data_IF_426951709247
#
_entry.id   IF_426951709247
#
_cell.length_a   1.000
_cell.length_b   1.000
_cell.length_c   1.000
_cell.angle_alpha   90.00
_cell.angle_beta   90.00
_cell.angle_gamma   90.00
#
_symmetry.space_group_name_H-M   'P 1'
#
loop_
_entity.id
_entity.type
_entity.pdbx_description
1 polymer ?
#
# COMPACT_ATOMS: atom_id res chain seq x y z
N UNK A 1 6.43 45.04 -1.18
CA UNK A 1 6.76 43.76 -1.67
C UNK A 1 6.38 42.99 -0.57
N UNK A 2 5.55 41.98 -1.86
CA UNK A 2 4.50 41.06 -1.18
C UNK A 2 5.28 39.46 -1.88
N UNK A 3 6.37 38.98 -1.08
CA UNK A 3 6.86 37.67 -1.58
C UNK A 3 5.74 36.66 -0.59
N UNK A 4 5.10 35.99 -1.73
CA UNK A 4 4.62 35.32 -2.06
C UNK A 4 5.19 33.77 -1.02
N UNK A 5 4.81 33.36 -0.22
CA UNK A 5 5.79 32.00 0.08
C UNK A 5 5.82 30.91 -1.01
N UNK A 6 7.20 30.40 -1.27
CA UNK A 6 7.39 29.82 -2.30
C UNK A 6 5.88 28.42 -1.67
N UNK A 7 5.08 27.89 -2.95
CA UNK A 7 4.65 26.90 -2.66
C UNK A 7 5.38 25.39 -2.66
N UNK A 8 5.76 25.54 -1.10
CA UNK A 8 5.98 24.06 -0.99
C UNK A 8 5.07 23.55 -0.73
N UNK A 9 5.14 22.18 -1.84
CA UNK A 9 3.84 21.09 -2.33
C UNK A 9 4.28 20.16 -1.00
N UNK A 10 2.89 20.33 0.09
CA UNK A 10 3.43 19.60 1.13
C UNK A 10 2.41 17.95 1.10
N UNK A 11 3.05 17.20 0.33
CA UNK A 11 2.70 15.69 0.19
C UNK A 11 2.74 14.99 1.73
N UNK A 12 1.44 14.43 2.21
CA UNK A 12 1.13 13.93 3.34
C UNK A 12 0.66 12.70 3.70
N UNK A 13 0.42 11.66 2.18
CA UNK A 13 0.42 10.46 1.62
C UNK A 13 0.56 10.26 0.70
N UNK A 14 1.10 9.38 0.43
CA UNK A 14 1.36 8.85 -1.17
C UNK A 14 1.26 7.36 -1.33
N UNK A 15 0.21 6.85 -2.31
CA UNK A 15 0.10 5.21 -2.39
C UNK A 15 1.23 4.75 -3.87
N UNK A 16 1.62 3.97 -2.97
CA UNK A 16 2.50 2.93 -4.47
C UNK A 16 1.09 1.99 -4.88
N UNK A 17 0.71 2.11 -6.18
CA UNK A 17 -0.31 1.04 -7.20
C UNK A 17 0.42 0.36 -8.30
N UNK A 18 0.04 -0.39 -8.66
CA UNK A 18 0.83 -1.31 -9.77
C UNK A 18 0.42 -2.88 -10.00
N UNK A 19 0.91 -3.49 -10.84
CA UNK A 19 0.67 -5.04 -10.49
C UNK A 19 1.70 -5.63 -10.30
N UNK A 20 1.33 -6.83 -9.86
CA UNK A 20 2.67 -7.91 -9.37
C UNK A 20 2.33 -9.08 -9.53
N UNK A 21 3.47 -10.19 -9.33
CA UNK A 21 2.89 -11.36 -9.96
C UNK A 21 2.56 -12.07 -8.32
N UNK A 22 1.54 -13.16 -7.70
CA UNK A 22 1.02 -13.90 -7.18
C UNK A 22 1.39 -15.59 -7.03
N UNK A 23 1.79 -15.56 -5.96
CA UNK A 23 2.06 -17.44 -5.61
C UNK A 23 1.16 -17.94 -4.71
N UNK A 24 0.30 -18.47 -5.62
CA UNK A 24 -0.89 -19.27 -5.46
C UNK A 24 -0.38 -20.46 -5.24
N UNK A 25 -1.10 -20.57 -3.55
CA UNK A 25 -1.28 -21.66 -3.03
C UNK A 25 -2.19 -22.72 -2.71
N UNK A 26 -2.39 -23.52 -3.59
CA UNK A 26 -4.05 -23.82 -3.75
C UNK A 26 -4.76 -24.62 -2.95
N UNK A 27 -3.19 -25.27 -2.45
CA UNK A 27 -3.68 -26.61 -1.34
C UNK A 27 -3.91 -25.95 -0.02
N UNK A 28 -3.59 -24.62 0.09
CA UNK A 28 -3.78 -24.03 1.49
C UNK A 28 -4.64 -23.28 1.92
N UNK A 29 -5.74 -23.22 0.63
CA UNK A 29 -6.78 -22.49 0.51
C UNK A 29 -6.72 -21.17 0.06
N UNK A 30 -5.46 -20.87 -0.12
CA UNK A 30 -5.28 -19.54 -0.85
C UNK A 30 -5.08 -19.30 -2.48
N UNK A 31 -6.47 -19.08 -2.60
CA UNK A 31 -7.06 -18.86 -4.21
C UNK A 31 -6.35 -17.33 -4.70
N UNK A 32 -5.60 -17.37 -5.48
CA UNK A 32 -5.16 -15.92 -6.03
C UNK A 32 -5.29 -15.56 -7.32
N UNK A 33 -5.86 -15.22 -8.03
CA UNK A 33 -6.08 -15.23 -9.15
C UNK A 33 -5.64 -13.78 -10.13
N UNK A 34 -5.47 -14.34 -11.46
CA UNK A 34 -5.03 -12.77 -12.29
C UNK A 34 -6.54 -12.17 -12.41
N UNK A 35 -6.04 -10.34 -11.99
CA UNK A 35 -7.04 -9.66 -11.66
C UNK A 35 -7.39 -9.33 -10.43
N UNK A 36 -7.18 -10.07 -9.35
CA UNK A 36 -7.08 -9.90 -7.50
C UNK A 36 -6.24 -8.42 -7.50
N UNK A 37 -7.10 -7.92 -6.58
CA UNK A 37 -6.20 -6.41 -6.10
C UNK A 37 -5.68 -6.80 -4.74
N UNK A 38 -4.43 -6.64 -4.14
CA UNK A 38 -4.30 -7.13 -2.99
C UNK A 38 -3.69 -5.49 -2.35
N UNK A 39 -4.20 -5.33 -1.12
CA UNK A 39 -4.02 -3.79 -0.17
C UNK A 39 -2.93 -4.90 0.68
N UNK A 40 -1.58 -3.79 0.69
CA UNK A 40 -0.91 -4.30 2.58
C UNK A 40 -1.95 -4.58 3.44
N UNK A 41 -1.84 -4.68 4.26
CA UNK A 41 -2.85 -4.58 5.78
C UNK A 41 -1.31 -4.72 6.86
N UNK A 42 -1.12 -3.56 7.48
CA UNK A 42 -0.21 -4.06 8.75
C UNK A 42 -0.60 -5.25 9.58
N UNK A 43 0.42 -6.23 10.18
CA UNK A 43 -0.17 -7.04 11.38
C UNK A 43 1.39 -7.46 12.08
N UNK A 44 0.67 -7.54 13.21
CA UNK A 44 1.55 -7.25 14.75
C UNK A 44 2.57 -6.01 14.55
N UNK A 45 4.08 -5.88 13.69
CA UNK A 45 5.21 -5.18 13.78
C UNK A 45 5.91 -4.95 12.47
N UNK A 46 4.63 -5.93 11.41
CA UNK A 46 4.72 -5.53 10.23
C UNK A 46 3.77 -4.60 10.01
N UNK A 47 4.65 -3.44 9.05
CA UNK A 47 3.87 -2.37 8.38
C UNK A 47 2.97 -2.82 6.51
N UNK A 48 2.94 -4.39 6.95
CA UNK A 48 2.14 -4.35 5.70
C UNK A 48 2.99 -5.08 3.91
N UNK A 49 4.18 -4.71 4.12
CA UNK A 49 4.75 -5.23 3.39
C UNK A 49 6.54 -5.26 3.43
N UNK A 50 6.98 -6.64 3.45
CA UNK A 50 7.90 -7.15 3.80
C UNK A 50 8.82 -7.01 2.79
N UNK A 51 10.05 -6.52 3.21
CA UNK A 51 11.14 -6.45 1.95
C UNK A 51 12.31 -7.27 2.26
N UNK A 52 12.45 -8.39 1.04
CA UNK A 52 13.26 -9.78 0.91
C UNK A 52 14.29 -9.10 0.39
N UNK A 53 14.37 -8.12 0.37
CA UNK A 53 15.94 -8.35 -0.87
C UNK A 53 17.24 -7.69 0.40
N UNK A 54 17.21 -7.52 1.54
CA UNK A 54 17.64 -6.90 2.19
C UNK A 54 18.98 -8.06 2.88
N UNK A 55 19.17 -8.89 2.47
CA UNK A 55 19.94 -10.14 2.66
C UNK A 55 21.82 -9.29 2.40
N UNK A 56 21.93 -8.66 2.99
CA UNK A 56 23.34 -8.51 2.92
C UNK A 56 24.10 -8.92 3.04
N UNK A 57 24.88 -10.26 2.34
CA UNK A 57 25.90 -10.81 3.10
C UNK A 57 26.59 -10.59 3.85
N UNK A 58 26.62 -10.61 5.11
CA UNK A 58 27.19 -10.84 6.31
C UNK A 58 28.22 -11.58 6.36
N UNK A 59 29.60 -11.95 6.05
CA UNK A 59 30.25 -12.70 6.66
C UNK A 59 30.74 -13.10 8.13
N UNK A 60 29.42 -13.88 8.80
CA UNK A 60 29.37 -14.15 10.13
C UNK A 60 28.09 -14.51 10.50
N UNK A 61 26.88 -15.40 9.96
CA UNK A 61 25.59 -15.92 10.45
C UNK A 61 24.89 -15.36 11.31
N UNK A 62 25.20 -13.50 11.53
CA UNK A 62 23.98 -13.76 12.47
C UNK A 62 23.02 -12.50 11.30
N UNK A 63 21.51 -13.35 10.94
CA UNK A 63 20.54 -12.68 10.55
C UNK A 63 19.69 -11.63 11.23
N UNK A 64 20.43 -10.25 10.81
CA UNK A 64 19.70 -9.03 11.09
C UNK A 64 18.34 -9.27 10.17
N UNK A 65 17.39 -9.07 10.86
CA UNK A 65 16.13 -8.91 10.19
C UNK A 65 16.05 -7.43 9.99
N UNK A 66 16.31 -6.40 8.52
CA UNK A 66 16.36 -5.50 9.06
C UNK A 66 14.80 -4.89 8.68
N UNK A 67 14.53 -3.69 9.45
CA UNK A 67 13.33 -2.90 9.69
C UNK A 67 12.06 -2.77 8.22
N UNK A 68 10.69 -3.33 9.63
CA UNK A 68 9.57 -2.95 8.24
C UNK A 68 9.28 -1.54 7.61
N UNK A 69 8.68 -1.42 6.22
CA UNK A 69 8.37 -0.30 6.11
C UNK A 69 7.20 0.14 7.17
N UNK A 70 7.19 1.50 7.35
CA UNK A 70 6.63 2.46 8.49
C UNK A 70 4.98 2.25 8.50
N UNK A 71 4.55 1.61 9.70
CA UNK A 71 3.28 1.34 9.93
C UNK A 71 2.14 2.40 8.45
N UNK A 72 1.57 2.35 8.48
CA UNK A 72 0.66 3.13 7.21
C UNK A 72 -0.19 4.26 8.45
N UNK A 73 -0.45 5.30 8.35
CA UNK A 73 -1.46 6.40 9.08
C UNK A 73 -2.35 5.93 9.18
N UNK A 74 -2.60 6.38 11.08
CA UNK A 74 -4.44 5.33 11.16
C UNK A 74 -5.54 5.79 10.02
N UNK A 75 -5.39 7.48 9.84
CA UNK A 75 -6.45 8.01 8.54
C UNK A 75 -6.69 6.23 7.47
N UNK A 76 -5.38 6.22 6.80
CA UNK A 76 -5.56 5.12 6.10
C UNK A 76 -5.77 3.85 6.57
N UNK A 77 -5.90 3.20 7.70
CA UNK A 77 -6.57 2.22 8.46
C UNK A 77 -7.55 2.05 8.37
N UNK A 78 -7.98 3.46 8.88
CA UNK A 78 -9.63 3.49 9.18
C UNK A 78 -10.45 3.80 7.51
N UNK A 79 -9.44 4.23 6.29
CA UNK A 79 -10.06 4.09 5.04
C UNK A 79 -10.18 2.70 4.45
N UNK A 80 -9.16 1.90 4.78
CA UNK A 80 -9.10 0.48 4.71
C UNK A 80 -10.46 -0.70 4.95
N UNK A 81 -10.26 0.21 6.31
CA UNK A 81 -11.53 -0.50 6.72
C UNK A 81 -13.07 -0.56 6.63
N UNK A 82 -13.00 0.93 5.94
CA UNK A 82 -13.98 0.68 5.05
C UNK A 82 -14.36 0.49 4.01
N UNK A 83 -13.17 0.22 3.38
CA UNK A 83 -13.39 0.15 1.57
C UNK A 83 -13.28 -2.02 1.94
N UNK A 84 -12.78 -2.49 3.12
CA UNK A 84 -13.16 -3.97 3.23
C UNK A 84 -14.61 -4.35 4.10
N UNK A 85 -15.28 -3.24 4.45
CA UNK A 85 -16.81 -3.47 4.88
C UNK A 85 -17.51 -3.35 3.67
N UNK A 86 -17.07 -2.27 2.12
CA UNK A 86 -18.05 -2.16 1.52
C UNK A 86 -17.80 -3.77 0.41
N UNK A 87 -16.72 -4.18 0.64
CA UNK A 87 -16.31 -5.37 -0.34
C UNK A 87 -15.77 -6.44 0.19
N UNK A 88 -17.64 -7.02 0.03
CA UNK A 88 -17.18 -9.16 0.13
C UNK A 88 -16.79 -9.14 -1.14
N UNK A 89 -15.50 -10.12 -1.01
CA UNK A 89 -14.87 -10.77 -2.49
C UNK A 89 -15.53 -11.35 -3.51
N UNK A 90 -15.99 -10.09 -4.47
CA UNK A 90 -16.53 -10.28 -5.69
C UNK A 90 -15.34 -10.86 -6.44
N UNK A 91 -15.14 -12.21 -6.60
CA UNK A 91 -14.44 -13.31 -7.64
C UNK A 91 -15.19 -13.28 -9.01
N UNK A 92 -14.66 -12.67 -9.90
CA UNK A 92 -15.09 -13.14 -11.13
C UNK A 92 -14.54 -14.09 -11.96
N UNK A 93 -15.13 -15.43 -12.77
CA UNK A 93 -13.81 -16.50 -13.05
C UNK A 93 -13.79 -16.17 -14.56
N UNK A 94 -13.63 -15.06 -15.35
CA UNK A 94 -13.30 -15.19 -16.39
C UNK A 94 -12.46 -14.64 -17.31
N UNK A 95 -11.67 -15.59 -17.31
CA UNK A 95 -10.01 -14.96 -18.20
C UNK A 95 -10.25 -14.48 -19.32
N UNK A 96 -9.45 -13.66 -19.49
CA UNK A 96 -9.14 -11.99 -21.04
C UNK A 96 -7.95 -11.95 -20.76
N UNK A 97 -7.63 -12.09 -22.20
CA UNK A 97 -6.45 -12.08 -22.55
C UNK A 97 -5.49 -10.45 -22.47
N UNK A 98 -6.53 -9.86 -22.17
CA UNK A 98 -6.03 -7.82 -21.78
C UNK A 98 -5.77 -7.57 -20.50
N UNK A 99 -5.71 -8.46 -19.56
CA UNK A 99 -5.53 -8.23 -18.22
C UNK A 99 -4.60 -7.29 -17.48
N UNK A 100 -3.27 -6.86 -18.46
CA UNK A 100 -2.25 -6.19 -17.84
C UNK A 100 -3.12 -4.46 -17.58
N UNK A 101 -3.73 -4.26 -18.60
CA UNK A 101 -4.42 -2.89 -18.98
C UNK A 101 -5.55 -2.67 -17.50
N UNK A 102 -6.33 -4.03 -17.70
CA UNK A 102 -7.11 -3.84 -16.99
C UNK A 102 -6.80 -4.41 -15.39
N UNK A 103 -5.71 -5.23 -14.56
CA UNK A 103 -5.24 -5.37 -13.66
C UNK A 103 -5.00 -3.84 -12.78
N UNK A 104 -4.05 -3.21 -13.80
CA UNK A 104 -3.39 -1.55 -13.73
C UNK A 104 -4.99 -0.74 -13.24
N UNK A 105 -5.48 -0.27 -14.18
CA UNK A 105 -6.81 -0.22 -13.89
C UNK A 105 -7.38 -0.40 -12.83
N UNK A 106 -8.21 -2.03 -12.78
CA UNK A 106 -8.48 -2.22 -11.47
C UNK A 106 -7.54 -1.89 -10.15
N UNK A 107 -6.48 -2.21 -10.09
CA UNK A 107 -5.74 -1.43 -8.99
C UNK A 107 -5.79 -0.01 -8.61
N UNK A 108 -5.66 0.98 -9.78
CA UNK A 108 -5.94 2.32 -9.65
C UNK A 108 -7.28 2.89 -9.07
N UNK A 109 -8.36 2.28 -9.29
CA UNK A 109 -9.89 2.23 -9.47
C UNK A 109 -9.75 2.07 -7.71
N UNK A 110 -9.26 1.25 -7.16
CA UNK A 110 -8.99 0.76 -5.79
C UNK A 110 -8.35 1.97 -4.96
N UNK A 111 -7.35 2.13 -5.01
CA UNK A 111 -6.48 2.66 -4.94
C UNK A 111 -7.27 4.41 -4.96
N UNK A 112 -8.29 4.75 -5.69
CA UNK A 112 -8.85 5.73 -5.85
C UNK A 112 -10.03 5.76 -4.73
N UNK A 113 -10.38 4.40 -4.49
CA UNK A 113 -11.86 3.88 -4.15
C UNK A 113 -11.15 4.54 -2.62
N UNK A 114 -9.86 4.27 -2.10
CA UNK A 114 -9.30 3.57 -0.79
C UNK A 114 -9.54 5.74 -0.17
N UNK A 115 -8.96 6.50 -1.83
CA UNK A 115 -8.97 7.91 -0.93
C UNK A 115 -10.01 8.47 -0.94
N UNK A 116 -10.96 8.27 -0.97
CA UNK A 116 -12.71 8.76 -0.99
C UNK A 116 -12.94 8.62 0.37
N UNK A 117 -12.85 7.88 0.81
CA UNK A 117 -13.08 7.43 2.35
C UNK A 117 -12.02 8.11 3.58
N UNK A 118 -11.16 8.90 2.61
CA UNK A 118 -9.73 9.76 3.65
C UNK A 118 -10.23 11.43 3.59
N UNK A 119 -10.85 11.72 4.80
CA UNK A 119 -11.09 13.38 5.15
C UNK A 119 -10.25 13.90 4.99
N UNK A 120 -10.18 15.22 4.32
CA UNK A 120 -9.12 16.39 4.24
C UNK A 120 -8.50 17.13 5.43
N UNK A 121 -9.94 17.06 6.38
CA UNK A 121 -9.22 17.00 8.15
C UNK A 121 -8.04 16.35 8.27
N UNK A 122 -8.60 15.16 8.42
CA UNK A 122 -8.18 13.99 8.96
C UNK A 122 -6.54 14.01 8.21
N UNK A 123 -6.39 13.93 6.90
CA UNK A 123 -5.31 14.44 6.62
C UNK A 123 -4.30 15.73 7.20
N UNK A 124 -4.48 17.13 6.97
CA UNK A 124 -4.09 17.63 7.52
C UNK A 124 -3.39 17.33 9.20
N UNK A 125 -3.86 16.21 10.01
CA UNK A 125 -3.35 15.57 10.82
C UNK A 125 -1.60 15.11 10.86
N UNK A 126 -2.05 14.70 9.99
CA UNK A 126 -0.72 13.87 9.53
C UNK A 126 0.41 14.27 9.30
N UNK A 127 1.40 13.64 9.73
CA UNK A 127 3.35 14.29 9.55
C UNK A 127 3.36 14.11 8.09
N UNK A 128 4.03 15.45 7.83
CA UNK A 128 4.38 15.55 6.43
C UNK A 128 5.55 14.65 5.68
N UNK A 129 5.50 14.44 4.70
CA UNK A 129 6.10 13.53 4.08
C UNK A 129 7.61 14.12 4.23
N UNK A 130 7.77 15.30 3.57
CA UNK A 130 9.29 15.48 3.91
C UNK A 130 10.10 15.94 5.71
N UNK A 131 8.85 15.81 6.56
CA UNK A 131 9.35 15.40 7.76
C UNK A 131 9.87 14.16 8.42
N UNK A 132 8.83 13.16 7.71
CA UNK A 132 9.53 11.70 8.05
C UNK A 132 11.00 11.25 7.15
N UNK A 133 11.31 11.87 6.52
CA UNK A 133 12.77 11.89 5.74
C UNK A 133 13.49 12.39 6.42
N UNK A 134 13.36 13.70 6.77
CA UNK A 134 14.39 13.90 7.54
C UNK A 134 14.82 13.04 8.96
N UNK A 135 13.60 12.47 9.41
CA UNK A 135 13.98 12.22 10.87
C UNK A 135 14.21 10.14 10.77
N UNK A 136 14.81 9.99 9.54
CA UNK A 136 15.52 8.94 9.31
C UNK A 136 17.04 8.98 9.07
#
# INVERSE_FOLDING_TARGET
MDARPPLVVLIRIGLLVGIGGGIAKPHEGLDIRLGDVVVSQPDGATGGVVQYDLVKAVSGGERERKDFLNMPPRVLLHALAHLQAEHLDYADSHKNNRWQRYASAKAAAVGKELLSYVPASDLQKTRRAAELLQSS
#
